data_IF_681079629713
#
_entry.id   IF_681079629713
#
_cell.length_a   1.000
_cell.length_b   1.000
_cell.length_c   1.000
_cell.angle_alpha   90.00
_cell.angle_beta   90.00
_cell.angle_gamma   90.00
#
_symmetry.space_group_name_H-M   'P 1'
#
loop_
_entity.id
_entity.type
_entity.pdbx_description
1 polymer ?
#
# COMPACT_ATOMS: atom_id res chain seq x y z
N UNK A 1 -10.63 -2.15 -11.99
CA UNK A 1 -9.70 -1.26 -13.21
C UNK A 1 -9.16 -0.41 -12.57
N UNK A 2 -8.20 0.50 -12.82
CA UNK A 2 -7.35 1.20 -12.37
C UNK A 2 -6.63 1.90 -13.58
N UNK A 3 -6.24 3.26 -13.30
CA UNK A 3 -5.78 3.94 -14.42
C UNK A 3 -4.76 4.17 -13.92
N UNK A 4 -3.58 4.01 -14.83
CA UNK A 4 -1.70 4.49 -14.31
C UNK A 4 -1.85 6.24 -14.78
N UNK A 5 -1.27 6.85 -13.54
CA UNK A 5 -0.98 8.05 -13.25
C UNK A 5 0.23 8.37 -12.57
N UNK A 6 0.61 9.80 -12.84
CA UNK A 6 1.35 10.44 -12.04
C UNK A 6 1.66 10.35 -10.63
N UNK A 7 2.64 10.49 -9.30
CA UNK A 7 1.78 11.10 -8.54
C UNK A 7 1.38 12.32 -8.51
N UNK A 8 2.03 13.19 -9.04
CA UNK A 8 1.60 14.61 -9.14
C UNK A 8 -0.29 15.05 -9.39
N UNK A 9 -0.31 14.06 -10.06
CA UNK A 9 -2.11 14.07 -10.32
C UNK A 9 -3.03 13.36 -9.54
N UNK A 10 -2.47 12.64 -8.59
CA UNK A 10 -3.22 11.89 -7.97
C UNK A 10 -3.86 12.90 -6.41
N UNK A 11 -5.01 12.37 -6.00
CA UNK A 11 -5.17 13.30 -5.00
C UNK A 11 -5.00 12.69 -3.60
N UNK A 12 -4.51 13.87 -2.53
CA UNK A 12 -3.86 12.81 -1.24
C UNK A 12 -4.97 11.97 -0.80
N UNK A 13 -4.45 11.16 0.09
CA UNK A 13 -5.85 9.68 0.38
C UNK A 13 -5.62 8.81 -0.49
N UNK A 14 -5.44 9.31 -1.70
CA UNK A 14 -5.85 8.09 -2.96
C UNK A 14 -5.06 6.69 -2.79
N UNK A 15 -5.92 5.16 -2.42
CA UNK A 15 -5.56 4.27 -2.63
C UNK A 15 -5.05 3.84 -3.92
N UNK A 16 -3.51 3.26 -3.91
CA UNK A 16 -2.74 3.09 -5.15
C UNK A 16 -1.97 1.64 -4.75
N UNK A 17 -2.18 0.89 -5.86
CA UNK A 17 -0.79 -0.11 -5.85
C UNK A 17 -0.07 0.33 -7.10
N UNK A 18 1.04 -0.72 -7.25
CA UNK A 18 1.73 -0.42 -8.62
C UNK A 18 2.55 0.47 -8.64
N UNK A 19 3.55 0.53 -7.23
CA UNK A 19 3.87 2.13 -7.29
C UNK A 19 5.33 1.93 -8.04
N UNK A 20 6.18 3.01 -8.01
CA UNK A 20 7.65 2.68 -8.91
C UNK A 20 8.46 3.85 -8.13
N UNK A 21 9.41 3.38 -7.53
CA UNK A 21 10.57 4.39 -6.80
C UNK A 21 10.91 5.08 -7.39
N UNK A 22 11.89 4.93 -8.58
CA UNK A 22 12.53 5.56 -9.88
C UNK A 22 11.79 5.52 -10.81
N UNK A 23 11.46 6.90 -11.57
CA UNK A 23 10.93 6.60 -12.92
C UNK A 23 12.46 5.90 -13.82
N UNK A 24 11.20 5.05 -14.48
CA UNK A 24 11.44 4.20 -15.44
C UNK A 24 12.41 3.01 -15.35
N UNK A 25 12.44 2.77 -14.05
CA UNK A 25 12.59 1.50 -13.57
C UNK A 25 11.78 0.56 -13.40
N UNK A 26 10.16 1.27 -13.54
CA UNK A 26 9.19 0.19 -13.63
C UNK A 26 8.65 -0.24 -11.77
N UNK A 27 7.35 -0.72 -11.80
CA UNK A 27 6.88 -0.66 -10.60
C UNK A 27 7.55 -1.85 -9.45
N UNK A 28 8.06 -1.66 -8.62
CA UNK A 28 8.75 -2.26 -7.61
C UNK A 28 7.97 -2.73 -6.31
N UNK A 29 6.90 -1.12 -5.80
CA UNK A 29 6.38 -1.30 -4.57
C UNK A 29 4.53 -1.71 -4.66
N UNK A 30 3.76 -2.53 -3.94
CA UNK A 30 2.50 -2.77 -3.71
C UNK A 30 2.30 -3.75 -4.97
N UNK A 31 3.01 -4.83 -4.90
CA UNK A 31 2.79 -5.69 -6.33
C UNK A 31 2.03 -6.57 -5.85
N UNK A 32 2.09 -7.12 -4.61
CA UNK A 32 1.48 -8.55 -4.42
C UNK A 32 -0.67 -8.25 -4.07
N UNK A 33 -0.85 -9.16 -4.04
CA UNK A 33 -2.33 -8.90 -4.36
C UNK A 33 -2.95 -8.77 -2.75
N UNK A 34 -3.73 -7.74 -2.40
CA UNK A 34 -4.34 -7.04 -1.49
C UNK A 34 -3.34 -6.16 -0.83
N UNK A 35 -2.51 -5.68 -2.21
CA UNK A 35 -1.80 -4.80 -1.44
C UNK A 35 -2.07 -3.23 -1.68
N UNK A 36 -2.24 -2.40 -0.82
CA UNK A 36 -2.89 -1.23 -1.32
C UNK A 36 -2.06 -0.20 -0.38
N UNK A 37 -1.10 0.58 -0.73
CA UNK A 37 -0.30 1.82 -0.45
C UNK A 37 -1.23 3.20 -0.38
N UNK A 38 -1.18 4.22 0.47
CA UNK A 38 -1.41 5.60 0.66
C UNK A 38 -0.81 6.83 0.65
N UNK A 39 -1.26 7.12 -0.49
CA UNK A 39 -0.75 8.60 -0.65
C UNK A 39 -0.88 9.57 0.81
N UNK A 40 0.16 9.97 1.34
CA UNK A 40 0.04 10.76 2.59
C UNK A 40 0.23 12.33 2.38
N UNK A 41 1.12 12.63 1.67
CA UNK A 41 1.59 13.91 1.52
C UNK A 41 2.75 13.99 0.42
N UNK A 42 2.29 14.68 -0.16
CA UNK A 42 3.32 15.51 -1.50
C UNK A 42 3.40 16.70 -1.27
N UNK A 43 4.67 17.04 -1.35
CA UNK A 43 6.10 17.77 -1.10
C UNK A 43 6.77 18.14 -2.31
N UNK A 44 7.01 19.58 -2.60
CA UNK A 44 7.87 20.10 -3.08
C UNK A 44 8.06 19.14 -4.62
N UNK A 45 8.78 18.46 -4.58
CA UNK A 45 9.10 17.52 -5.60
C UNK A 45 9.22 16.15 -5.40
N UNK A 46 8.98 15.56 -4.13
CA UNK A 46 8.63 14.38 -3.50
C UNK A 46 7.03 14.00 -3.22
N UNK A 47 6.71 12.56 -3.07
CA UNK A 47 5.46 12.34 -2.72
C UNK A 47 5.65 11.32 -1.05
N UNK A 48 5.32 11.27 -0.08
CA UNK A 48 5.10 10.25 1.17
C UNK A 48 4.10 9.12 0.91
N UNK A 49 4.20 8.16 0.59
CA UNK A 49 3.54 6.99 0.95
C UNK A 49 3.84 6.06 1.56
N UNK A 50 2.52 5.46 2.38
CA UNK A 50 2.32 4.57 3.47
C UNK A 50 2.20 3.46 2.62
N UNK A 51 3.14 2.69 2.85
CA UNK A 51 3.45 0.94 2.46
C UNK A 51 1.91 0.21 3.00
N UNK A 52 1.79 -0.80 2.32
CA UNK A 52 1.07 -1.84 3.00
C UNK A 52 1.39 -2.45 4.16
N UNK A 53 3.12 -2.23 4.84
CA UNK A 53 3.84 -2.78 5.92
C UNK A 53 3.63 -1.64 6.71
N UNK A 54 3.06 -0.29 6.70
CA UNK A 54 2.66 0.21 7.82
C UNK A 54 4.01 1.52 7.69
N UNK A 55 5.27 1.01 7.06
CA UNK A 55 6.64 1.99 6.63
C UNK A 55 6.09 2.98 5.53
N UNK A 56 6.55 4.40 6.29
CA UNK A 56 6.45 5.51 4.98
C UNK A 56 7.81 5.38 4.52
N UNK A 57 7.42 5.81 3.19
CA UNK A 57 8.31 5.89 2.61
C UNK A 57 8.42 7.51 1.58
N UNK A 58 9.13 7.39 1.15
CA UNK A 58 9.41 8.76 0.20
C UNK A 58 9.92 8.67 -1.29
N UNK A 59 9.11 9.12 -2.20
CA UNK A 59 9.18 8.65 -4.14
C UNK A 59 9.43 10.16 -4.42
N UNK A 60 9.78 10.15 -5.65
CA UNK A 60 9.10 11.56 -6.47
C UNK A 60 8.13 11.50 -6.85
N UNK A 61 7.65 12.58 -7.25
CA UNK A 61 5.82 12.87 -7.85
C UNK A 61 5.81 12.71 -9.14
N UNK A 62 7.35 12.13 -9.89
CA UNK A 62 7.21 12.21 -10.77
C UNK A 62 7.01 10.67 -10.87
N UNK A 63 7.05 9.85 -10.53
CA UNK A 63 6.98 8.00 -10.17
C UNK A 63 5.49 8.04 -10.99
N UNK A 64 5.00 6.94 -11.60
CA UNK A 64 3.42 6.33 -11.70
C UNK A 64 3.11 5.53 -10.56
N UNK A 65 2.11 5.46 -10.81
CA UNK A 65 1.26 4.47 -9.57
C UNK A 65 -0.39 4.24 -10.76
N UNK A 66 -0.94 3.18 -10.04
CA UNK A 66 -2.15 2.74 -10.32
C UNK A 66 -2.80 3.03 -9.25
N UNK A 67 -3.84 3.78 -10.07
CA UNK A 67 -5.15 4.33 -8.70
C UNK A 67 -6.42 2.88 -8.62
N UNK A 68 -6.23 2.55 -7.42
CA UNK A 68 -6.96 1.32 -6.72
C UNK A 68 -6.14 0.52 -5.97
N UNK A 69 -6.70 -0.95 -5.96
CA UNK A 69 -6.13 -2.23 -5.17
C UNK A 69 -6.01 -3.04 -6.49
N UNK A 70 -5.17 -4.29 -5.80
CA UNK A 70 -4.68 -5.51 -6.77
C UNK A 70 -5.61 -6.30 -6.05
N UNK A 71 -6.37 -6.87 -6.85
CA UNK A 71 -7.27 -7.84 -6.93
C UNK A 71 -6.99 -9.07 -5.40
N UNK A 72 -7.95 -9.37 -5.20
CA UNK A 72 -8.39 -10.48 -3.92
C UNK A 72 -8.64 -9.13 -2.76
N UNK A 73 -9.90 -9.21 -3.20
CA UNK A 73 -10.70 -8.06 -1.52
C UNK A 73 -11.34 -9.11 -0.58
N UNK A 74 -10.96 -10.63 -0.70
CA UNK A 74 -11.74 -11.11 0.53
C UNK A 74 -10.57 -11.81 1.90
N UNK A 75 -9.23 -11.50 1.54
CA UNK A 75 -7.97 -11.87 2.93
C UNK A 75 -7.53 -10.89 3.97
N UNK A 76 -7.38 -9.52 3.01
CA UNK A 76 -6.90 -8.54 4.17
C UNK A 76 -7.70 -7.23 4.40
N UNK A 77 -8.72 -7.34 4.59
CA UNK A 77 -10.20 -5.62 4.85
C UNK A 77 -10.31 -5.56 6.82
N UNK A 78 -9.49 -6.62 7.29
CA UNK A 78 -10.00 -6.38 8.58
C UNK A 78 -8.69 -6.16 9.72
N UNK A 79 -7.48 -5.72 9.01
CA UNK A 79 -6.35 -5.23 9.91
C UNK A 79 -5.97 -3.90 10.09
N UNK A 80 -6.81 -2.57 9.86
CA UNK A 80 -6.48 -1.25 10.04
C UNK A 80 -7.51 -0.58 10.78
N UNK A 81 -8.55 -1.31 11.37
CA UNK A 81 -9.46 -1.02 12.61
C UNK A 81 -9.59 -1.57 14.06
N UNK A 82 -8.54 -2.65 14.12
CA UNK A 82 -8.15 -3.79 15.11
C UNK A 82 -7.38 -2.72 15.97
N UNK A 83 -6.28 -1.84 15.57
CA UNK A 83 -5.80 -1.55 16.81
C UNK A 83 -6.38 -0.52 17.63
N UNK A 84 -7.18 0.61 17.22
CA UNK A 84 -7.44 1.53 17.95
C UNK A 84 -8.28 0.98 19.20
N UNK A 85 -9.11 -0.02 18.82
CA UNK A 85 -10.33 -1.35 20.51
C UNK A 85 -9.66 -2.42 20.80
N UNK A 86 -8.76 -1.56 21.81
CA UNK A 86 -7.82 -2.96 22.55
C UNK A 86 -9.10 -4.05 22.76
N UNK A 87 -9.00 -5.32 22.00
CA UNK A 87 -8.99 -6.97 21.90
C UNK A 87 -7.98 -7.66 21.08
N UNK A 88 -7.55 -8.51 22.32
CA UNK A 88 -6.53 -9.97 22.11
C UNK A 88 -7.31 -10.26 20.73
N UNK A 89 -6.79 -10.59 20.10
CA UNK A 89 -6.81 -11.84 18.92
C UNK A 89 -5.61 -13.08 19.32
N UNK A 90 -6.66 -14.04 19.49
CA UNK A 90 -5.82 -15.15 20.12
C UNK A 90 -5.64 -15.93 19.05
N UNK A 91 -4.25 -15.98 18.50
CA UNK A 91 -4.26 -16.53 17.20
C UNK A 91 -3.91 -18.02 17.36
N UNK A 92 -5.46 -18.88 17.46
CA UNK A 92 -5.14 -20.13 18.14
C UNK A 92 -5.26 -20.62 16.36
N UNK A 93 -4.25 -20.23 15.62
CA UNK A 93 -3.69 -21.37 14.38
C UNK A 93 -2.48 -21.44 13.95
N UNK A 94 -1.07 -21.64 14.45
CA UNK A 94 -0.45 -22.36 14.16
C UNK A 94 0.25 -23.54 15.06
N UNK A 95 -0.40 -24.52 14.76
CA UNK A 95 -0.02 -26.16 15.08
C UNK A 95 0.75 -26.72 13.69
N UNK A 96 1.82 -26.18 13.77
CA UNK A 96 2.71 -27.23 12.34
C UNK A 96 3.90 -27.89 13.66
N UNK A 97 3.77 -29.24 14.17
CA UNK A 97 3.98 -30.24 14.32
C UNK A 97 5.40 -29.89 14.18
N UNK A 98 5.95 -30.29 15.83
CA UNK A 98 7.72 -30.71 16.20
C UNK A 98 7.79 -32.02 15.89
N UNK A 99 8.48 -32.75 15.07
CA UNK A 99 8.61 -33.68 15.06
C UNK A 99 10.26 -33.84 15.10
#
# INVERSE_FOLDING_TARGET
MGNALPLTDMPLGTAMHNIEITRGRGVQLARAAGAVAKLIAKEGKSATLRLPSGEVRLVSQNCLATVGQVGNVGVNLRLEEELVKGKKYSNSFILRRRK
#
